data_IF_853619948633
#
_entry.id   IF_853619948633
#
_cell.length_a   1.000
_cell.length_b   1.000
_cell.length_c   1.000
_cell.angle_alpha   90.00
_cell.angle_beta   90.00
_cell.angle_gamma   90.00
#
_symmetry.space_group_name_H-M   'P 1'
#
loop_
_entity.id
_entity.type
_entity.pdbx_description
1 polymer ?
#
# COMPACT_ATOMS: atom_id res chain seq x y z
N UNK A 1 -8.80 6.88 14.25
CA UNK A 1 -9.85 5.67 14.02
C UNK A 1 -10.82 4.93 14.45
N UNK A 2 -11.40 5.26 15.57
CA UNK A 2 -12.46 5.32 16.47
C UNK A 2 -13.66 5.80 15.39
N UNK A 3 -13.52 7.17 15.16
CA UNK A 3 -14.48 7.97 14.43
C UNK A 3 -14.82 6.87 13.38
N UNK A 4 -14.00 7.11 12.75
CA UNK A 4 -13.81 6.12 11.01
C UNK A 4 -15.26 5.01 11.40
N UNK A 5 -14.33 4.05 12.05
CA UNK A 5 -15.29 2.77 12.68
C UNK A 5 -16.26 2.56 12.81
N UNK A 6 -16.83 3.50 13.92
CA UNK A 6 -18.13 3.53 14.57
C UNK A 6 -18.91 4.51 13.30
N UNK A 7 -18.69 5.24 12.30
CA UNK A 7 -18.74 5.20 11.11
C UNK A 7 -19.54 4.51 10.51
N UNK A 8 -18.69 3.72 10.08
CA UNK A 8 -19.08 2.74 9.23
C UNK A 8 -20.00 1.54 9.71
N UNK A 9 -19.93 1.39 10.90
CA UNK A 9 -20.59 0.26 11.78
C UNK A 9 -21.99 0.93 11.99
N UNK A 10 -22.30 2.32 11.63
CA UNK A 10 -23.70 3.14 11.76
C UNK A 10 -24.42 3.25 10.16
N UNK A 11 -23.27 3.45 9.37
CA UNK A 11 -23.55 3.68 8.08
C UNK A 11 -23.87 2.84 6.77
N UNK A 12 -23.07 1.76 7.23
CA UNK A 12 -22.56 0.95 6.01
C UNK A 12 -23.68 -0.40 5.54
N UNK A 13 -24.78 -0.20 4.35
CA UNK A 13 -25.35 -1.08 3.94
C UNK A 13 -24.74 -1.94 3.29
N UNK A 14 -23.87 -3.42 4.20
CA UNK A 14 -23.40 -4.81 3.69
C UNK A 14 -23.93 -5.34 2.82
N UNK A 15 -25.44 -4.85 2.30
CA UNK A 15 -25.71 -6.09 0.76
C UNK A 15 -25.63 -4.94 -0.56
N UNK A 16 -25.20 -4.08 -0.60
CA UNK A 16 -24.61 -3.29 -1.48
C UNK A 16 -23.58 -2.72 -1.01
N UNK A 17 -22.78 -2.88 -0.06
CA UNK A 17 -21.12 -2.16 0.10
C UNK A 17 -20.35 -2.94 0.72
N UNK A 18 -19.10 -3.23 -0.05
CA UNK A 18 -17.87 -4.15 0.33
C UNK A 18 -16.82 -2.62 1.09
N UNK A 19 -16.68 -3.32 2.08
CA UNK A 19 -15.32 -2.08 2.62
C UNK A 19 -13.85 -2.51 2.91
N UNK A 20 -13.11 -2.01 2.08
CA UNK A 20 -11.94 -2.21 2.25
C UNK A 20 -11.03 -1.14 3.04
N UNK A 21 -9.96 -1.42 3.85
CA UNK A 21 -8.95 -0.48 4.03
C UNK A 21 -7.52 -1.36 3.92
N UNK A 22 -7.42 -0.25 3.02
CA UNK A 22 -5.94 -0.23 2.36
C UNK A 22 -4.75 -0.27 3.82
N UNK A 23 -3.59 -0.96 3.99
CA UNK A 23 -2.56 -0.88 4.89
C UNK A 23 -1.80 0.27 4.44
N UNK A 24 -0.69 0.47 5.21
CA UNK A 24 -0.05 1.93 5.01
C UNK A 24 0.76 1.48 3.89
N UNK A 25 1.38 2.53 3.45
CA UNK A 25 2.11 3.09 2.12
C UNK A 25 3.88 3.32 2.92
N UNK A 26 4.26 2.11 2.82
CA UNK A 26 5.89 3.00 3.32
C UNK A 26 6.34 3.84 2.17
N UNK A 27 7.48 4.70 3.07
CA UNK A 27 8.28 5.95 2.80
C UNK A 27 9.80 4.80 2.82
N UNK A 28 10.65 5.22 1.80
CA UNK A 28 12.15 5.13 1.50
C UNK A 28 13.07 6.52 2.44
N UNK A 29 12.64 6.98 3.41
CA UNK A 29 13.46 7.91 3.93
C UNK A 29 15.00 7.09 4.56
N UNK A 30 15.57 8.27 5.21
CA UNK A 30 16.96 7.86 5.36
C UNK A 30 18.29 7.75 4.75
N UNK A 31 19.04 7.23 5.57
CA UNK A 31 20.42 7.35 5.00
C UNK A 31 20.71 6.00 3.66
N UNK A 32 19.53 5.20 3.80
CA UNK A 32 19.54 4.44 2.07
C UNK A 32 18.09 4.41 1.72
N UNK A 33 17.84 6.15 1.55
CA UNK A 33 16.77 6.75 1.03
C UNK A 33 16.64 5.52 -0.88
N UNK A 34 15.24 5.92 -1.51
CA UNK A 34 15.20 5.70 -2.78
C UNK A 34 16.53 6.32 -4.12
N UNK A 35 16.99 6.83 -3.89
CA UNK A 35 18.16 7.69 -4.96
C UNK A 35 18.91 6.41 -5.28
N UNK A 36 18.70 6.33 -6.89
CA UNK A 36 19.85 5.37 -7.74
C UNK A 36 19.48 3.60 -7.80
N UNK A 37 18.32 4.03 -6.70
CA UNK A 37 17.76 2.04 -6.47
C UNK A 37 17.27 1.67 -7.76
N UNK A 38 17.43 0.83 -8.00
CA UNK A 38 16.61 0.22 -9.14
C UNK A 38 16.44 -1.47 -9.32
N UNK A 39 16.60 -1.46 -8.05
CA UNK A 39 16.00 -3.40 -7.44
C UNK A 39 15.48 -3.44 -6.08
N UNK A 40 14.36 -3.88 -6.34
CA UNK A 40 13.78 -4.48 -4.89
C UNK A 40 14.76 -4.63 -4.06
N UNK A 41 14.48 -4.97 -2.98
CA UNK A 41 15.27 -5.03 -1.59
C UNK A 41 14.86 -6.77 -1.12
N UNK A 42 15.90 -7.16 -1.40
CA UNK A 42 15.58 -8.47 -1.53
C UNK A 42 15.76 -9.48 0.32
N UNK A 43 16.42 -8.77 1.01
CA UNK A 43 16.60 -8.72 2.34
C UNK A 43 15.09 -9.01 3.46
N UNK A 44 14.40 -9.80 3.35
CA UNK A 44 13.03 -10.04 4.12
C UNK A 44 13.28 -9.54 5.15
N UNK A 45 14.11 -9.25 5.96
CA UNK A 45 14.26 -8.87 7.51
C UNK A 45 14.14 -7.23 7.33
N UNK A 46 14.11 -6.69 6.18
CA UNK A 46 13.65 -5.12 6.55
C UNK A 46 12.66 -4.41 6.45
N UNK A 47 12.82 -3.64 7.20
CA UNK A 47 11.67 -2.94 7.89
C UNK A 47 11.93 -1.89 7.31
N UNK A 48 10.54 -0.82 6.82
CA UNK A 48 11.28 0.18 6.89
C UNK A 48 10.46 1.03 8.37
N UNK A 49 11.20 2.55 8.53
CA UNK A 49 10.58 3.27 9.61
C UNK A 49 9.45 3.55 9.60
N UNK A 50 8.27 3.11 10.11
CA UNK A 50 6.91 3.47 10.31
C UNK A 50 6.46 3.15 11.56
N UNK A 51 5.47 3.79 12.24
CA UNK A 51 5.48 3.68 13.93
C UNK A 51 4.13 2.18 13.35
N UNK A 52 5.31 1.15 14.51
CA UNK A 52 4.62 -0.23 14.29
C UNK A 52 3.04 -0.05 15.33
N UNK A 53 3.12 0.93 15.75
CA UNK A 53 1.96 1.44 16.73
C UNK A 53 0.75 1.86 15.71
N UNK A 54 0.96 1.71 14.53
CA UNK A 54 -0.43 2.10 13.27
C UNK A 54 -0.50 1.00 13.01
N UNK A 55 0.32 0.18 12.33
CA UNK A 55 -0.49 -1.22 12.19
C UNK A 55 -1.31 -2.16 13.56
N UNK A 56 -0.72 -2.14 14.27
CA UNK A 56 -1.40 -2.51 15.78
C UNK A 56 -2.60 -1.86 16.32
N UNK A 57 -2.76 -0.55 15.56
CA UNK A 57 -4.14 0.07 15.84
C UNK A 57 -5.26 -0.13 14.60
N UNK A 58 -4.52 -0.13 13.57
CA UNK A 58 -5.53 -0.50 12.46
C UNK A 58 -6.22 -1.78 12.97
N UNK A 59 -5.31 -3.22 13.25
CA UNK A 59 -5.78 -4.20 13.78
C UNK A 59 -6.45 -4.54 14.52
N UNK A 60 -6.18 -3.66 15.78
CA UNK A 60 -7.23 -3.38 16.97
C UNK A 60 -8.69 -3.19 16.59
N UNK A 61 -8.38 -2.19 16.03
CA UNK A 61 -9.75 -1.46 15.39
C UNK A 61 -10.59 -1.90 14.33
N UNK A 62 -10.11 -2.32 13.56
CA UNK A 62 -10.61 -3.80 12.23
C UNK A 62 -10.93 -5.09 12.97
N UNK A 63 -10.84 -5.21 14.34
CA UNK A 63 -11.24 -6.84 14.53
C UNK A 63 -12.25 -6.75 15.85
N UNK A 64 -12.40 -4.92 15.88
CA UNK A 64 -13.61 -5.08 16.76
C UNK A 64 -15.06 -4.10 16.01
N UNK A 65 -14.60 -4.35 15.16
CA UNK A 65 -15.75 -3.33 14.26
C UNK A 65 -16.95 -4.60 13.81
N UNK A 66 -18.23 -3.73 13.87
CA UNK A 66 -19.62 -4.91 13.78
C UNK A 66 -19.46 -4.96 12.15
N UNK A 67 -19.09 -4.36 11.33
CA UNK A 67 -19.18 -4.36 10.29
C UNK A 67 -17.94 -5.10 9.27
N UNK A 68 -17.82 -6.17 9.08
CA UNK A 68 -16.25 -6.58 8.03
C UNK A 68 -15.91 -5.86 7.56
N UNK A 69 -14.75 -5.09 7.55
CA UNK A 69 -13.69 -4.75 6.52
C UNK A 69 -12.72 -5.70 6.18
N UNK A 70 -12.29 -5.51 5.26
CA UNK A 70 -11.13 -6.51 4.17
C UNK A 70 -10.05 -5.62 4.37
N UNK A 71 -9.21 -6.26 4.87
CA UNK A 71 -7.80 -5.73 5.11
C UNK A 71 -7.16 -6.02 3.81
N UNK A 72 -6.64 -5.03 3.38
CA UNK A 72 -5.38 -5.10 1.98
C UNK A 72 -4.26 -4.56 2.58
N UNK A 73 -3.58 -5.43 3.05
CA UNK A 73 -2.16 -5.42 3.56
C UNK A 73 -0.92 -5.80 2.61
N UNK A 74 -0.80 -4.24 2.01
CA UNK A 74 0.18 -4.23 0.99
C UNK A 74 1.27 -3.36 1.42
N UNK A 75 1.20 -3.33 3.13
CA UNK A 75 2.66 -2.80 3.38
C UNK A 75 4.04 -3.65 3.37
N UNK A 76 4.13 -4.50 3.87
CA UNK A 76 5.62 -5.97 3.79
C UNK A 76 6.28 -5.68 2.20
N UNK A 77 5.08 -6.31 0.96
CA UNK A 77 5.65 -6.06 0.03
C UNK A 77 5.57 -4.83 -0.99
N UNK A 78 5.15 -3.61 -0.17
CA UNK A 78 5.86 -2.55 -0.62
C UNK A 78 6.90 -1.80 -0.21
N UNK A 79 7.44 -2.16 1.63
CA UNK A 79 8.45 -1.98 2.09
C UNK A 79 9.97 -2.92 1.00
N UNK A 80 9.51 -3.96 0.34
CA UNK A 80 10.89 -4.22 -0.38
C UNK A 80 10.58 -3.22 -2.30
N UNK A 81 9.91 -2.55 -2.22
CA UNK A 81 9.78 -1.81 -3.33
C UNK A 81 10.67 -0.28 -3.52
N UNK A 82 11.68 -0.16 -2.81
CA UNK A 82 12.40 1.03 -2.99
C UNK A 82 12.64 1.45 -4.25
N UNK A 83 13.00 0.76 -5.25
CA UNK A 83 13.01 0.84 -6.87
C UNK A 83 11.87 1.53 -7.56
N UNK A 84 10.60 1.57 -6.95
CA UNK A 84 9.24 2.04 -7.85
C UNK A 84 8.89 3.42 -7.45
N UNK A 85 10.06 3.84 -6.76
CA UNK A 85 9.78 5.84 -6.12
C UNK A 85 10.51 6.74 -7.07
N UNK A 86 9.20 7.53 -7.64
CA UNK A 86 10.00 8.54 -8.43
C UNK A 86 11.20 9.02 -8.40
N UNK A 87 11.56 9.22 -7.28
CA UNK A 87 13.16 9.77 -6.42
C UNK A 87 12.96 11.20 -7.25
N UNK A 88 14.37 11.21 -7.85
CA UNK A 88 14.86 12.73 -8.56
C UNK A 88 14.03 13.20 -9.52
N UNK A 89 13.01 12.28 -9.81
CA UNK A 89 12.19 12.65 -11.42
C UNK A 89 10.72 13.22 -11.30
N UNK A 90 10.52 13.27 -9.51
CA UNK A 90 9.56 13.32 -9.27
C UNK A 90 9.24 15.35 -9.68
N UNK A 91 8.24 16.02 -9.90
CA UNK A 91 8.03 17.36 -10.09
C UNK A 91 7.67 17.79 -9.34
N UNK A 92 8.32 19.05 -8.68
CA UNK A 92 7.89 20.00 -7.49
C UNK A 92 7.68 21.52 -8.41
N UNK A 93 6.26 21.78 -8.46
CA UNK A 93 5.96 23.45 -9.02
C UNK A 93 6.50 23.05 -11.00
N UNK A 94 6.12 21.63 -11.54
CA UNK A 94 6.01 21.55 -12.74
C UNK A 94 7.19 21.32 -13.26
N UNK A 95 8.60 21.40 -12.29
CA UNK A 95 9.70 21.04 -12.55
C UNK A 95 10.48 19.68 -11.45
N UNK A 96 11.10 19.39 -12.61
CA UNK A 96 11.84 18.20 -12.18
C UNK A 96 12.77 18.78 -11.26
N UNK A 97 12.93 17.84 -10.03
CA UNK A 97 14.07 17.96 -9.08
C UNK A 97 15.52 17.90 -9.44
N UNK A 98 15.90 16.93 -9.98
CA UNK A 98 16.74 16.58 -10.75
C UNK A 98 17.45 18.11 -11.73
N UNK A 99 16.36 18.87 -12.16
CA UNK A 99 16.84 20.22 -13.08
C UNK A 99 17.20 21.41 -12.01
N UNK A 100 17.06 20.88 -10.75
CA UNK A 100 16.77 22.11 -9.84
C UNK A 100 18.21 22.68 -9.04
N UNK A 101 19.36 21.70 -9.35
CA UNK A 101 20.55 21.51 -8.98
C UNK A 101 21.37 22.36 -7.67
N UNK A 102 19.94 22.48 -6.51
CA UNK A 102 20.34 22.84 -5.42
C UNK A 102 20.84 22.23 -4.17
N UNK A 103 20.63 20.75 -4.29
CA UNK A 103 20.43 19.86 -3.29
C UNK A 103 21.34 18.88 -3.90
N UNK A 104 22.25 18.23 -2.64
CA UNK A 104 22.15 16.57 -3.17
C UNK A 104 21.41 15.62 -3.31
N UNK A 105 21.37 14.79 -4.46
CA UNK A 105 19.83 14.00 -4.97
C UNK A 105 19.22 13.32 -4.03
N UNK A 106 19.79 12.70 -3.02
CA UNK A 106 19.14 12.14 -1.68
C UNK A 106 18.28 12.98 -0.94
N UNK A 107 18.20 14.45 -0.75
CA UNK A 107 18.04 15.11 -0.16
C UNK A 107 16.48 15.86 -0.62
N UNK A 108 16.20 15.84 -2.16
CA UNK A 108 15.14 15.79 -2.85
C UNK A 108 14.47 14.80 -3.44
N UNK A 109 14.84 13.80 -3.22
CA UNK A 109 13.75 12.29 -3.77
C UNK A 109 13.05 12.33 -3.15
N UNK A 110 11.81 12.42 -3.34
CA UNK A 110 10.69 11.61 -3.41
C UNK A 110 10.73 10.62 -3.25
N UNK A 111 10.64 9.74 -1.93
CA UNK A 111 10.56 8.64 -1.73
C UNK A 111 9.25 8.10 -0.74
N UNK A 112 8.21 9.13 -0.90
CA UNK A 112 7.04 8.65 -0.50
C UNK A 112 5.64 8.75 -1.61
N UNK A 113 5.99 8.86 -3.01
CA UNK A 113 5.23 8.34 -4.18
C UNK A 113 5.94 7.66 -4.81
N UNK A 114 4.80 7.01 -5.40
CA UNK A 114 4.95 5.88 -6.97
C UNK A 114 5.17 6.12 -8.29
N UNK A 115 6.02 5.78 -8.40
CA UNK A 115 5.81 5.50 -10.11
C UNK A 115 4.53 5.04 -10.47
N UNK A 116 4.20 5.51 -11.72
CA UNK A 116 2.64 4.43 -12.71
C UNK A 116 3.87 4.45 -14.60
N UNK A 117 3.23 3.50 -14.56
CA UNK A 117 3.13 2.01 -14.18
C UNK A 117 4.14 1.69 -12.48
N UNK A 118 3.66 1.00 -12.05
CA UNK A 118 4.46 0.67 -10.78
C UNK A 118 3.72 -0.02 -9.04
N UNK A 119 4.02 0.23 -8.13
CA UNK A 119 3.16 -0.15 -7.45
C UNK A 119 1.73 -0.28 -7.10
N UNK A 120 1.32 0.87 -7.15
CA UNK A 120 -0.27 1.41 -7.03
C UNK A 120 -1.14 0.13 -7.87
N UNK A 121 -0.64 -0.47 -8.86
CA UNK A 121 -0.85 -1.28 -10.24
C UNK A 121 -0.90 -2.55 -9.69
N UNK A 122 -0.31 -3.09 -8.85
CA UNK A 122 -0.38 -3.97 -8.02
C UNK A 122 -1.08 -3.51 -6.92
N UNK A 123 -1.14 -2.82 -5.91
CA UNK A 123 -2.44 -2.94 -4.90
C UNK A 123 -3.57 -2.47 -5.93
N UNK A 124 -3.92 -2.09 -7.15
CA UNK A 124 -5.01 -2.48 -7.76
C UNK A 124 -5.40 -4.10 -7.72
N UNK A 125 -4.50 -4.66 -8.43
CA UNK A 125 -4.56 -6.15 -9.01
C UNK A 125 -4.88 -6.48 -7.79
N UNK A 126 -4.72 -6.73 -6.78
CA UNK A 126 -4.71 -7.04 -5.32
C UNK A 126 -6.66 -6.64 -4.91
N UNK A 127 -6.72 -5.96 -4.63
CA UNK A 127 -7.80 -5.26 -4.49
C UNK A 127 -8.91 -5.82 -5.40
N UNK A 128 -8.37 -6.06 -7.03
CA UNK A 128 -9.86 -6.10 -8.01
C UNK A 128 -9.72 -7.98 -7.82
N UNK A 129 -8.62 -8.77 -7.49
CA UNK A 129 -8.83 -10.06 -7.09
C UNK A 129 -9.58 -10.25 -5.94
N UNK A 130 -9.55 -9.33 -4.92
CA UNK A 130 -10.67 -9.50 -3.98
C UNK A 130 -11.77 -9.48 -3.73
N UNK A 131 -11.76 -8.35 -5.13
CA UNK A 131 -13.27 -8.00 -5.10
C UNK A 131 -14.31 -9.37 -5.68
N UNK A 132 -13.39 -10.13 -6.95
CA UNK A 132 -14.22 -11.17 -7.44
C UNK A 132 -14.05 -12.86 -6.88
N UNK A 133 -12.88 -12.82 -5.90
CA UNK A 133 -12.70 -14.30 -4.89
C UNK A 133 -14.01 -14.28 -3.77
N UNK A 134 -14.54 -13.22 -3.45
CA UNK A 134 -15.80 -12.82 -2.38
C UNK A 134 -17.00 -13.21 -2.82
N UNK A 135 -17.46 -13.09 -4.36
CA UNK A 135 -18.92 -13.42 -4.34
C UNK A 135 -19.03 -14.74 -4.13
N UNK A 136 -19.94 -14.90 -3.49
CA UNK A 136 -20.82 -16.44 -3.42
C UNK A 136 -21.07 -17.01 -4.98
N UNK A 137 -20.39 -16.94 -6.32
CA UNK A 137 -19.69 -18.05 -6.34
C UNK A 137 -20.10 -19.37 -6.18
N UNK A 138 -21.36 -19.89 -7.10
CA UNK A 138 -22.09 -20.88 -6.72
C UNK A 138 -21.56 -21.28 -7.98
N UNK A 139 -20.38 -21.94 -7.49
CA UNK A 139 -19.77 -23.07 -8.70
C UNK A 139 -18.94 -24.02 -7.74
N UNK A 140 -18.98 -25.46 -8.44
CA UNK A 140 -18.62 -26.26 -8.34
C UNK A 140 -17.21 -26.44 -7.45
N UNK A 141 -16.91 -27.44 -6.60
CA UNK A 141 -14.89 -27.66 -6.28
C UNK A 141 -14.12 -27.75 -7.30
N UNK A 142 -13.38 -26.93 -7.24
CA UNK A 142 -12.30 -26.56 -7.53
C UNK A 142 -11.19 -27.74 -7.46
N UNK A 143 -11.72 -28.79 -8.13
CA UNK A 143 -10.93 -30.22 -8.28
C UNK A 143 -10.30 -30.53 -9.28
N UNK A 144 -10.66 -29.37 -10.90
CA UNK A 144 -9.89 -29.46 -11.99
C UNK A 144 -8.65 -28.71 -12.70
N UNK A 145 -8.23 -28.03 -11.57
CA UNK A 145 -6.86 -26.70 -11.86
C UNK A 145 -6.24 -27.87 -11.07
N UNK A 146 -5.61 -29.22 -11.02
CA UNK A 146 -4.54 -29.77 -10.83
C UNK A 146 -4.41 -31.20 -11.60
N UNK A 147 -4.34 -30.81 -13.07
CA UNK A 147 -3.61 -31.98 -13.64
C UNK A 147 -2.64 -31.07 -14.76
#
# INVERSE_FOLDING_TARGET
>A
MRTWANWIDQNVNLTKTTVFFRSISPEHKGQNGCYNKTQPITDMSYVTHFSESLTKIVDRTLSKMRVPVRYLNITKLSQHRVDAHPSAYAKKKGQELIKRKLKPPQSISDCSHWCLPGMPDTWNRLLYASLLLDHPIDSPSLSHLVS
#
